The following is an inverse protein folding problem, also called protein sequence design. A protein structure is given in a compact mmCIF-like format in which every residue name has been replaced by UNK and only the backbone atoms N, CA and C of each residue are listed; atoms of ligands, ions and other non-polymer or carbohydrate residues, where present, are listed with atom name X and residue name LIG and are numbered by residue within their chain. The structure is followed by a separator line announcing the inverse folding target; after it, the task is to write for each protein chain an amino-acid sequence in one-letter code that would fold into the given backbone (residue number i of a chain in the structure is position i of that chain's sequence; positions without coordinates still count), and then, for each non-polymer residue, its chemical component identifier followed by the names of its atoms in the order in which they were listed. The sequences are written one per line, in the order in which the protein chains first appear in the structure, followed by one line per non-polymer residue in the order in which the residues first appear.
data_IF_537901291788
#
_entry.id   IF_537901291788
#
_cell.length_a   1.000
_cell.length_b   1.000
_cell.length_c   1.000
_cell.angle_alpha   90.00
_cell.angle_beta   90.00
_cell.angle_gamma   90.00
#
_symmetry.space_group_name_H-M   'P 1'
#
loop_
_entity.id
_entity.type
_entity.pdbx_description
1 polymer ?
#
# COMPACT_ATOMS: atom_id res chain seq x y z
N UNK A 1 14.73 -48.93 -38.98
CA UNK A 1 13.70 -47.32 -38.79
C UNK A 1 13.15 -47.86 -37.16
N UNK A 2 14.00 -46.81 -36.16
CA UNK A 2 14.28 -46.91 -34.96
C UNK A 2 12.43 -46.17 -34.24
N UNK A 3 11.74 -46.67 -34.08
CA UNK A 3 10.59 -46.25 -33.70
C UNK A 3 11.11 -45.67 -31.89
N UNK A 4 11.34 -44.28 -31.98
CA UNK A 4 11.73 -43.62 -30.81
C UNK A 4 10.17 -43.96 -29.90
N UNK A 5 10.19 -44.03 -28.28
CA UNK A 5 9.11 -44.75 -28.00
C UNK A 5 7.99 -43.78 -27.32
N UNK A 6 7.13 -43.57 -27.59
CA UNK A 6 5.83 -43.30 -27.30
C UNK A 6 5.94 -42.77 -25.57
N UNK A 7 6.96 -43.41 -24.75
CA UNK A 7 6.95 -42.96 -23.55
C UNK A 7 7.51 -41.48 -23.32
N UNK A 8 8.63 -41.44 -24.22
CA UNK A 8 9.44 -39.85 -24.44
C UNK A 8 8.46 -38.86 -24.50
N UNK A 9 7.81 -38.84 -25.33
CA UNK A 9 6.53 -37.92 -25.75
C UNK A 9 5.37 -37.30 -24.66
N UNK A 10 5.10 -38.40 -23.77
CA UNK A 10 4.43 -38.42 -22.72
C UNK A 10 4.80 -38.00 -21.37
N UNK A 11 5.43 -37.69 -20.97
CA UNK A 11 6.83 -37.10 -19.90
C UNK A 11 6.77 -35.91 -20.58
N UNK A 12 6.98 -35.50 -21.92
CA UNK A 12 7.24 -33.64 -22.06
C UNK A 12 5.94 -32.96 -22.01
N UNK A 13 5.05 -33.95 -21.84
CA UNK A 13 3.41 -33.50 -21.70
C UNK A 13 2.88 -33.00 -20.35
N UNK A 14 3.24 -34.20 -19.71
CA UNK A 14 3.36 -34.09 -18.38
C UNK A 14 3.56 -32.62 -17.63
N UNK A 15 5.34 -31.98 -18.00
CA UNK A 15 6.07 -31.14 -17.44
C UNK A 15 5.41 -30.02 -18.04
N UNK A 16 4.49 -29.90 -19.18
CA UNK A 16 4.05 -28.39 -19.09
C UNK A 16 2.81 -28.04 -19.13
N UNK A 17 1.98 -28.87 -18.05
CA UNK A 17 1.00 -28.45 -17.17
C UNK A 17 1.27 -28.18 -16.08
N UNK A 18 2.37 -28.20 -15.18
CA UNK A 18 2.01 -27.53 -13.90
C UNK A 18 3.24 -26.62 -14.16
N UNK A 19 2.26 -25.25 -14.68
CA UNK A 19 2.47 -23.84 -13.84
C UNK A 19 1.19 -24.09 -12.84
N UNK A 20 1.65 -24.45 -11.63
CA UNK A 20 1.93 -23.69 -10.62
C UNK A 20 2.36 -22.75 -10.83
N UNK A 21 1.92 -21.32 -11.15
CA UNK A 21 2.47 -20.01 -10.61
C UNK A 21 2.00 -19.93 -9.53
N UNK A 22 3.14 -20.21 -8.65
CA UNK A 22 3.79 -19.76 -7.19
C UNK A 22 3.41 -18.14 -7.88
N UNK A 23 3.06 -18.15 -6.46
CA UNK A 23 3.00 -16.36 -6.48
C UNK A 23 4.67 -15.61 -6.45
N UNK A 24 4.81 -14.87 -7.35
CA UNK A 24 5.94 -14.54 -7.81
C UNK A 24 6.78 -13.14 -7.17
N UNK A 25 7.80 -13.64 -6.02
CA UNK A 25 7.96 -12.40 -4.95
C UNK A 25 8.85 -11.72 -5.99
N UNK A 26 7.67 -10.35 -6.28
CA UNK A 26 8.52 -9.33 -6.82
C UNK A 26 9.44 -8.63 -5.94
N UNK A 27 10.88 -9.04 -5.86
CA UNK A 27 11.47 -7.89 -5.25
C UNK A 27 12.75 -7.49 -6.70
N UNK A 28 12.69 -6.41 -5.99
CA UNK A 28 13.58 -5.23 -7.07
C UNK A 28 14.80 -5.31 -6.38
N UNK A 29 15.89 -5.46 -7.40
CA UNK A 29 17.29 -5.75 -7.11
C UNK A 29 18.27 -4.45 -7.39
N UNK A 30 17.48 -3.78 -7.64
CA UNK A 30 18.00 -2.26 -7.83
C UNK A 30 16.70 -1.13 -7.92
N UNK A 31 17.24 0.55 -7.35
CA UNK A 31 16.28 0.84 -7.60
C UNK A 31 15.72 1.00 -9.13
N UNK A 32 14.51 1.73 -8.50
CA UNK A 32 13.65 1.59 -10.38
C UNK A 32 12.88 2.73 -10.73
N UNK A 33 13.05 3.44 -11.75
CA UNK A 33 11.84 4.64 -11.86
C UNK A 33 10.75 4.17 -12.41
N UNK A 34 10.38 3.02 -12.64
CA UNK A 34 9.30 2.41 -13.48
C UNK A 34 8.06 1.68 -12.79
N UNK A 35 6.83 1.78 -13.11
CA UNK A 35 5.85 1.35 -12.36
C UNK A 35 6.03 -0.32 -12.18
N UNK A 36 6.04 -0.83 -11.25
CA UNK A 36 5.76 -2.35 -10.68
C UNK A 36 3.96 -2.49 -10.89
N UNK A 37 4.03 -3.66 -11.58
CA UNK A 37 2.39 -4.12 -11.77
C UNK A 37 2.21 -5.44 -11.11
N UNK A 38 1.27 -5.59 -10.42
CA UNK A 38 1.51 -7.14 -9.57
C UNK A 38 0.74 -7.96 -10.81
N UNK A 39 0.87 -9.31 -11.48
CA UNK A 39 0.63 -9.48 -12.19
C UNK A 39 -0.82 -10.95 -12.19
N UNK A 40 -0.19 -11.15 -10.61
CA UNK A 40 -1.46 -12.40 -10.37
C UNK A 40 -1.88 -11.83 -8.77
N UNK A 41 -2.94 -12.39 -8.46
CA UNK A 41 -3.40 -12.93 -6.68
C UNK A 41 -2.21 -13.62 -5.58
N UNK A 42 -2.11 -13.20 -4.37
CA UNK A 42 -1.46 -13.59 -3.78
C UNK A 42 0.03 -13.30 -3.99
N UNK A 43 0.36 -12.40 -4.51
CA UNK A 43 1.70 -12.20 -5.36
C UNK A 43 2.54 -11.35 -4.21
N UNK A 44 4.00 -11.16 -3.92
CA UNK A 44 4.23 -10.13 -2.42
C UNK A 44 5.28 -9.26 -4.00
N UNK A 45 5.21 -7.62 -2.93
CA UNK A 45 6.45 -6.92 -3.86
C UNK A 45 7.04 -6.81 -2.06
N UNK A 46 8.20 -6.95 -2.68
CA UNK A 46 9.09 -6.46 -1.08
C UNK A 46 10.06 -5.54 -1.65
N UNK A 47 9.56 -4.00 -1.14
CA UNK A 47 11.23 -3.27 -1.56
C UNK A 47 12.00 -3.26 0.00
N UNK A 48 13.45 -3.68 -0.43
CA UNK A 48 14.35 -3.93 0.68
C UNK A 48 14.93 -2.49 1.03
N UNK A 49 16.30 -2.41 1.90
CA UNK A 49 16.69 -1.18 2.03
C UNK A 49 17.73 -0.78 1.23
N UNK A 50 17.74 0.51 0.58
CA UNK A 50 18.70 1.04 0.06
C UNK A 50 18.02 0.80 -1.34
N UNK A 51 16.85 0.02 -1.73
CA UNK A 51 16.11 -0.08 -2.65
C UNK A 51 14.83 1.38 -2.36
N UNK A 52 14.68 1.98 -3.57
CA UNK A 52 13.56 2.87 -3.94
C UNK A 52 12.78 2.48 -5.89
N UNK A 53 11.42 2.13 -5.25
CA UNK A 53 10.76 2.17 -6.44
C UNK A 53 9.93 3.47 -6.87
N UNK A 54 10.23 3.67 -7.85
CA UNK A 54 9.77 4.87 -8.69
C UNK A 54 10.48 6.35 -8.34
N UNK A 55 9.72 7.60 -8.36
CA UNK A 55 10.13 9.45 -7.90
C UNK A 55 9.13 9.82 -8.20
N UNK A 56 9.15 11.13 -6.96
CA UNK A 56 8.18 12.01 -7.36
C UNK A 56 7.98 13.07 -8.13
N UNK A 57 8.42 12.68 -9.50
CA UNK A 57 7.89 13.43 -10.73
C UNK A 57 7.12 12.56 -11.91
N UNK A 58 7.05 11.33 -11.50
CA UNK A 58 6.58 10.62 -13.00
C UNK A 58 5.36 9.58 -11.75
N UNK A 59 4.54 9.20 -12.74
CA UNK A 59 3.45 8.08 -12.21
C UNK A 59 3.42 6.64 -12.03
N UNK A 60 5.06 6.69 -11.11
CA UNK A 60 5.30 5.18 -11.02
C UNK A 60 4.73 4.80 -9.79
N UNK A 61 4.50 3.84 -9.73
CA UNK A 61 3.82 3.09 -8.48
C UNK A 61 4.07 2.07 -7.72
N UNK A 62 3.37 0.91 -7.01
CA UNK A 62 2.97 -0.70 -6.75
C UNK A 62 1.34 -0.38 -7.51
N UNK A 63 0.96 -0.84 -8.52
CA UNK A 63 -0.20 -0.91 -8.96
C UNK A 63 -0.63 -2.62 -8.83
N UNK A 64 -1.60 -2.45 -8.20
CA UNK A 64 -2.29 -3.94 -7.78
C UNK A 64 -3.86 -4.04 -8.59
N UNK A 65 -4.40 -3.16 -8.85
CA UNK A 65 -5.44 -3.15 -9.14
C UNK A 65 -6.46 -4.63 -9.67
N UNK A 66 -7.34 -4.90 -8.97
CA UNK A 66 -7.66 -5.93 -9.60
C UNK A 66 -7.38 -7.27 -9.13
N UNK A 67 -6.46 -6.88 -8.16
CA UNK A 67 -5.90 -8.75 -7.49
C UNK A 67 -6.04 -8.62 -5.97
N UNK A 68 -5.81 -9.95 -5.67
CA UNK A 68 -6.55 -10.14 -4.65
C UNK A 68 -5.52 -10.57 -3.96
N UNK A 69 -5.26 -10.74 -2.13
CA UNK A 69 -4.18 -11.29 -1.45
C UNK A 69 -2.99 -10.56 -1.54
N UNK A 70 -2.97 -9.62 -2.24
CA UNK A 70 -1.36 -9.02 -2.56
C UNK A 70 -1.09 -8.62 -1.15
N UNK A 71 0.31 -8.60 -0.74
CA UNK A 71 1.28 -7.98 -0.09
C UNK A 71 2.15 -7.44 -0.94
N UNK A 72 2.59 -6.08 0.15
CA UNK A 72 3.47 -4.85 -0.51
C UNK A 72 4.27 -5.02 1.22
N UNK A 73 5.42 -5.19 1.26
CA UNK A 73 6.42 -4.87 2.23
C UNK A 73 7.43 -3.65 1.59
N UNK A 74 7.58 -2.86 2.54
CA UNK A 74 8.70 -2.03 2.53
C UNK A 74 9.46 -2.11 3.62
N UNK A 75 10.50 -2.57 3.81
CA UNK A 75 11.46 -2.62 4.60
C UNK A 75 12.32 -1.14 4.66
N UNK A 76 12.75 -1.26 6.44
CA UNK A 76 13.79 -0.23 6.49
C UNK A 76 14.66 0.03 5.90
N UNK A 77 14.76 1.94 5.18
CA UNK A 77 15.89 1.89 4.32
C UNK A 77 14.87 1.87 2.79
N UNK A 78 14.01 1.25 2.53
CA UNK A 78 13.37 1.18 1.46
C UNK A 78 11.72 2.19 0.64
N UNK A 79 12.28 2.28 -0.36
CA UNK A 79 10.99 3.50 -0.49
C UNK A 79 10.01 3.36 -1.95
N UNK A 80 8.90 3.59 -1.70
CA UNK A 80 8.06 3.06 -3.35
C UNK A 80 7.99 5.08 -3.24
N UNK A 81 8.14 5.79 -4.01
CA UNK A 81 8.02 7.54 -4.44
C UNK A 81 7.19 7.54 -5.55
N UNK A 82 6.20 8.21 -5.39
CA UNK A 82 5.41 8.34 -7.01
C UNK A 82 4.78 9.92 -7.22
N UNK A 83 4.32 10.52 -8.28
CA UNK A 83 4.09 12.03 -8.63
C UNK A 83 2.15 11.86 -7.84
N UNK A 84 1.91 10.11 -8.47
CA UNK A 84 0.34 9.75 -8.31
C UNK A 84 0.50 8.98 -6.51
N UNK A 85 -0.18 8.37 -6.76
CA UNK A 85 -0.65 6.97 -6.08
C UNK A 85 0.60 6.47 -5.86
N UNK A 86 1.15 6.33 -4.47
CA UNK A 86 2.29 5.21 -4.46
C UNK A 86 2.83 4.00 -4.28
N UNK A 87 0.98 3.27 -3.89
CA UNK A 87 0.17 2.03 -3.97
C UNK A 87 -1.16 2.40 -4.45
N UNK A 88 -1.84 1.72 -5.45
CA UNK A 88 -3.01 1.51 -6.45
C UNK A 88 -3.29 0.24 -6.12
N UNK A 89 -4.51 0.05 -5.07
CA UNK A 89 -5.02 -1.34 -5.04
C UNK A 89 -7.01 -0.87 -5.48
N UNK A 90 -6.68 -0.18 -6.19
CA UNK A 90 -8.09 -0.40 -7.06
C UNK A 90 -9.16 -1.37 -6.94
N UNK A 91 -10.00 -1.94 -6.36
CA UNK A 91 -10.81 -3.14 -6.89
C UNK A 91 -10.17 -4.24 -5.96
N UNK A 92 -9.33 -4.10 -5.26
CA UNK A 92 -8.35 -5.30 -4.73
C UNK A 92 -8.68 -5.03 -3.36
N UNK A 93 -9.73 -6.55 -3.08
CA UNK A 93 -9.37 -7.38 -1.94
C UNK A 93 -8.22 -8.08 -1.05
N UNK A 94 -8.45 -8.20 0.14
CA UNK A 94 -7.09 -8.84 1.06
C UNK A 94 -6.00 -8.05 1.02
N UNK A 95 -5.92 -6.69 -0.19
CA UNK A 95 -4.31 -6.36 0.00
C UNK A 95 -3.68 -5.59 1.93
N UNK A 96 -2.99 -6.36 1.45
CA UNK A 96 -1.07 -6.06 2.90
C UNK A 96 -0.66 -5.14 2.90
N UNK A 97 -0.41 -4.05 3.41
CA UNK A 97 0.45 -3.34 3.35
C UNK A 97 1.60 -3.12 4.77
N UNK A 98 2.19 -3.65 4.46
CA UNK A 98 3.42 -3.67 5.79
C UNK A 98 4.82 -2.49 5.37
N UNK A 99 4.69 -1.34 6.19
CA UNK A 99 5.87 -0.56 6.15
C UNK A 99 6.79 -0.23 6.88
N UNK A 100 8.13 -0.09 6.86
CA UNK A 100 8.95 0.28 7.87
C UNK A 100 9.85 1.07 7.39
N UNK A 101 9.50 1.78 5.80
CA UNK A 101 10.70 2.30 5.23
C UNK A 101 9.74 3.64 5.09
N UNK A 102 9.87 3.64 3.49
CA UNK A 102 8.71 5.17 3.09
C UNK A 102 7.81 5.13 2.19
N UNK A 103 6.80 5.23 2.07
CA UNK A 103 5.70 5.11 1.38
C UNK A 103 5.27 6.53 1.08
N UNK A 104 5.32 7.40 0.09
CA UNK A 104 5.56 9.09 -0.58
C UNK A 104 4.54 8.88 -2.00
N UNK A 105 3.36 9.50 -1.82
CA UNK A 105 2.79 10.55 -2.92
C UNK A 105 3.15 11.77 -3.14
N UNK A 106 3.90 12.64 -4.13
CA UNK A 106 3.79 13.84 -4.16
C UNK A 106 2.33 14.69 -4.78
N UNK A 107 1.25 14.33 -5.45
CA UNK A 107 0.62 14.73 -5.48
C UNK A 107 -0.88 13.74 -6.18
N UNK A 108 -0.86 12.88 -5.03
CA UNK A 108 -1.84 12.28 -4.97
C UNK A 108 -2.29 11.34 -3.79
N UNK A 109 -2.75 10.13 -3.35
CA UNK A 109 -2.80 9.12 -2.33
C UNK A 109 -1.32 8.52 -2.19
N UNK A 110 -0.94 8.24 -1.18
CA UNK A 110 -0.12 7.14 -0.96
C UNK A 110 -0.21 5.76 -0.86
N UNK A 111 -1.43 5.32 -0.05
CA UNK A 111 -2.06 4.43 -0.42
C UNK A 111 -3.50 4.43 -1.06
N UNK A 112 -4.02 4.07 -2.37
CA UNK A 112 -5.52 3.97 -2.24
C UNK A 112 -5.91 2.62 -2.12
N UNK A 113 -7.32 2.96 -1.74
CA UNK A 113 -8.19 1.79 -0.72
C UNK A 113 -9.55 2.16 -1.81
N UNK A 114 -9.72 2.48 -3.28
CA UNK A 114 -11.02 2.53 -3.79
C UNK A 114 -11.37 0.98 -4.41
N UNK A 115 -12.93 0.79 -3.65
CA UNK A 115 -13.25 -0.06 -4.21
C UNK A 115 -12.92 -1.50 -3.44
N UNK A 116 -11.82 -1.83 -2.14
CA UNK A 116 -11.12 -2.39 -1.72
C UNK A 116 -12.15 -3.01 -0.46
N UNK A 117 -12.04 -4.48 -0.04
CA UNK A 117 -12.50 -5.12 1.00
C UNK A 117 -11.22 -5.47 1.94
N UNK A 118 -11.59 -5.63 3.21
CA UNK A 118 -10.65 -6.52 4.66
C UNK A 118 -9.17 -6.30 4.36
N UNK A 119 -8.75 -4.57 3.32
CA UNK A 119 -7.17 -4.50 3.52
C UNK A 119 -6.74 -4.40 5.08
N UNK A 120 -5.54 -4.51 5.23
CA UNK A 120 -4.65 -4.55 6.20
C UNK A 120 -3.50 -3.97 5.73
N UNK A 121 -3.66 -2.38 6.69
CA UNK A 121 -2.18 -1.26 6.75
C UNK A 121 -1.75 -1.35 8.18
N UNK A 122 -0.43 -1.74 8.06
CA UNK A 122 0.12 -1.74 9.03
C UNK A 122 1.87 -0.89 8.89
N UNK A 123 1.48 0.34 9.60
CA UNK A 123 2.61 1.21 9.77
C UNK A 123 3.98 1.31 10.98
N UNK A 124 5.14 0.24 10.86
CA UNK A 124 5.86 0.30 11.95
C UNK A 124 6.43 1.08 12.25
N UNK A 125 7.33 1.19 13.63
CA UNK A 125 8.02 2.21 14.24
C UNK A 125 9.01 2.45 13.07
N UNK A 126 9.16 3.35 12.78
CA UNK A 126 10.22 4.37 11.91
C UNK A 126 9.65 4.50 10.57
N UNK A 127 8.26 3.68 10.38
CA UNK A 127 7.66 3.95 8.95
C UNK A 127 7.29 4.92 8.54
N UNK A 128 7.21 5.48 7.45
CA UNK A 128 6.65 7.19 6.73
C UNK A 128 5.36 6.70 5.94
N UNK A 129 4.38 6.98 5.77
CA UNK A 129 3.06 6.95 5.10
C UNK A 129 3.04 8.75 5.02
N UNK A 130 2.98 8.91 3.56
CA UNK A 130 2.90 10.46 3.30
C UNK A 130 3.07 10.68 1.59
N UNK A 131 1.66 11.72 2.09
CA UNK A 131 0.89 12.67 0.44
C UNK A 131 1.53 14.52 0.75
N UNK A 132 1.78 14.76 -0.94
CA UNK A 132 1.68 15.94 -0.79
C UNK A 132 0.31 16.91 -1.17
N UNK A 133 -0.36 16.05 -1.91
CA UNK A 133 -1.66 17.62 -2.01
C UNK A 133 -3.31 16.48 -1.83
N UNK A 134 -2.57 14.91 -1.71
CA UNK A 134 -3.99 14.05 -1.82
C UNK A 134 -4.04 13.23 0.16
N UNK A 135 -4.96 12.85 0.51
CA UNK A 135 -5.27 12.04 1.53
C UNK A 135 -4.03 10.93 1.34
N UNK A 136 -3.32 10.91 2.43
CA UNK A 136 -2.22 9.81 2.84
C UNK A 136 -2.63 8.28 2.46
N UNK A 137 -3.79 8.14 3.07
CA UNK A 137 -4.58 6.84 3.17
C UNK A 137 -5.46 7.07 2.89
N UNK A 138 -6.24 6.73 1.69
CA UNK A 138 -7.94 6.74 1.55
C UNK A 138 -8.57 5.46 0.94
N UNK A 139 -9.82 5.49 1.16
CA UNK A 139 -11.00 4.69 1.05
C UNK A 139 -12.48 5.04 0.83
N UNK A 140 -12.19 4.77 -0.57
CA UNK A 140 -13.47 5.13 -0.99
C UNK A 140 -14.49 3.69 -1.62
N UNK A 141 -15.64 3.91 -0.75
CA UNK A 141 -15.87 2.43 -0.65
C UNK A 141 -15.54 1.44 -0.01
N UNK A 142 -14.32 1.41 0.72
CA UNK A 142 -13.44 0.46 1.10
C UNK A 142 -14.61 0.03 2.42
N UNK A 143 -13.97 -1.31 2.41
CA UNK A 143 -15.20 -2.28 3.75
C UNK A 143 -14.21 -3.09 4.47
N UNK A 144 -14.32 -3.01 5.76
CA UNK A 144 -13.08 -3.85 6.51
C UNK A 144 -11.96 -3.55 6.68
N UNK A 145 -11.37 -2.32 6.45
CA UNK A 145 -10.06 -2.01 6.36
C UNK A 145 -10.08 -1.88 7.79
N UNK A 146 -8.66 -2.42 8.50
CA UNK A 146 -7.59 -2.33 9.09
C UNK A 146 -6.25 -1.46 9.26
N UNK A 147 -6.08 -0.65 10.27
CA UNK A 147 -4.64 0.08 10.02
C UNK A 147 -4.05 0.31 10.90
N UNK A 148 -2.91 -0.14 11.50
CA UNK A 148 -2.34 0.32 12.83
C UNK A 148 -1.39 0.91 12.13
N UNK A 149 -0.84 1.97 13.35
CA UNK A 149 0.21 2.94 13.54
C UNK A 149 1.08 3.09 14.24
N UNK A 150 2.44 2.71 14.01
CA UNK A 150 3.61 2.88 14.65
C UNK A 150 4.32 3.91 14.87
N UNK A 151 4.27 4.17 13.39
CA UNK A 151 5.11 5.26 12.45
C UNK A 151 4.54 6.60 12.75
N UNK A 152 5.11 7.05 11.39
CA UNK A 152 4.34 8.06 11.14
C UNK A 152 3.57 8.41 9.70
N UNK A 153 2.26 8.30 9.80
CA UNK A 153 1.27 9.07 8.51
C UNK A 153 0.75 10.20 8.12
N UNK A 154 1.09 11.16 7.59
CA UNK A 154 0.84 12.49 7.26
C UNK A 154 0.37 12.72 5.74
N UNK A 155 -0.28 13.86 6.05
CA UNK A 155 -0.60 14.85 4.54
C UNK A 155 -0.12 16.39 4.61
N UNK A 156 0.33 16.64 3.74
CA UNK A 156 0.81 18.59 3.74
C UNK A 156 -0.38 19.00 3.61
N UNK A 157 -1.50 18.60 2.64
CA UNK A 157 -2.52 19.40 2.23
C UNK A 157 -4.07 18.82 2.59
N UNK A 158 -4.11 17.52 3.06
CA UNK A 158 -5.45 17.07 2.76
C UNK A 158 -5.37 15.88 3.84
N UNK A 159 -6.05 15.16 4.33
CA UNK A 159 -6.22 14.30 5.41
C UNK A 159 -4.93 13.12 5.17
N UNK A 160 -4.61 13.21 6.75
CA UNK A 160 -3.84 11.73 6.38
C UNK A 160 -4.20 10.46 6.46
N UNK A 161 -5.76 9.98 6.87
CA UNK A 161 -6.69 9.20 6.66
C UNK A 161 -7.77 9.76 6.64
N UNK A 162 -8.56 9.34 5.14
CA UNK A 162 -9.52 9.01 4.99
C UNK A 162 -10.66 8.09 4.27
N UNK A 163 -11.51 7.55 4.93
CA UNK A 163 -12.27 7.15 4.55
C UNK A 163 -13.64 7.54 4.52
N UNK A 164 -14.24 7.32 3.79
CA UNK A 164 -15.76 8.06 3.55
C UNK A 164 -16.56 7.54 2.06
N UNK A 165 -17.57 7.60 1.75
CA UNK A 165 -19.05 6.69 1.05
C UNK A 165 -19.21 5.60 1.50
N UNK A 166 -19.83 4.93 2.45
CA UNK A 166 -20.12 4.05 3.57
C UNK A 166 -19.17 3.23 3.37
N UNK A 167 -17.62 3.55 3.71
CA UNK A 167 -16.20 2.87 3.79
C UNK A 167 -17.02 2.49 5.06
N UNK A 168 -15.51 1.20 6.00
CA UNK A 168 -15.39 1.16 6.92
C UNK A 168 -14.06 0.52 7.33
N UNK A 169 -13.64 1.43 8.31
CA UNK A 169 -12.62 0.64 9.00
C UNK A 169 -12.11 1.29 10.31
N UNK A 170 -11.18 0.22 11.16
CA UNK A 170 -10.85 -0.12 11.92
C UNK A 170 -9.32 0.82 12.48
N UNK A 171 -9.00 2.13 12.64
CA UNK A 171 -7.86 2.71 12.91
C UNK A 171 -7.42 2.58 14.42
N UNK A 172 -5.97 2.17 14.10
CA UNK A 172 -5.19 1.82 15.82
C UNK A 172 -3.96 2.66 15.88
N UNK A 173 -3.79 4.24 16.42
CA UNK A 173 -2.83 4.80 16.46
C UNK A 173 -2.08 3.68 17.62
N UNK A 174 -0.80 3.27 18.09
CA UNK A 174 -0.25 3.34 19.38
C UNK A 174 0.79 3.91 19.67
N UNK A 175 1.15 4.01 21.10
CA UNK A 175 1.88 4.58 21.47
C UNK A 175 2.53 5.80 21.02
N UNK A 176 3.53 5.50 20.22
CA UNK A 176 4.77 5.62 19.01
C UNK A 176 4.01 6.19 18.11
N UNK A 177 2.90 6.06 17.72
CA UNK A 177 2.11 6.21 16.05
C UNK A 177 2.12 7.88 16.37
N UNK A 178 2.01 8.46 15.19
CA UNK A 178 2.01 9.68 14.75
C UNK A 178 1.24 10.08 13.56
N UNK A 179 -0.10 10.40 13.77
CA UNK A 179 -1.19 11.11 12.88
C UNK A 179 -1.28 12.35 12.65
N UNK A 180 -0.64 13.05 11.43
CA UNK A 180 -1.11 14.26 11.46
C UNK A 180 -1.29 15.29 9.92
N UNK A 181 -2.40 16.34 9.71
CA UNK A 181 -1.60 17.12 8.78
C UNK A 181 -1.43 18.18 8.92
N UNK A 182 -1.28 18.57 8.01
CA UNK A 182 -0.40 20.54 7.63
C UNK A 182 -1.39 21.39 7.34
N UNK A 183 -2.52 20.83 6.75
CA UNK A 183 -3.74 21.67 6.53
C UNK A 183 -4.66 22.36 7.49
N UNK A 184 -5.99 23.07 7.06
CA UNK A 184 -6.91 23.10 7.73
C UNK A 184 -8.27 21.97 8.15
N UNK A 185 -7.80 20.65 7.45
CA UNK A 185 -8.84 19.81 7.03
C UNK A 185 -8.56 19.06 8.49
N UNK A 186 -9.50 18.25 9.00
CA UNK A 186 -9.18 17.20 9.77
C UNK A 186 -8.05 15.99 9.83
N UNK A 187 -7.41 15.37 10.94
CA UNK A 187 -6.16 14.91 10.35
C UNK A 187 -6.76 13.38 10.12
N UNK A 188 -7.82 12.87 10.27
CA UNK A 188 -8.53 11.79 10.06
C UNK A 188 -10.17 12.07 9.93
N UNK A 189 -10.75 11.19 8.79
CA UNK A 189 -11.59 10.97 8.65
C UNK A 189 -12.52 10.13 8.11
N UNK A 190 -13.47 9.17 9.07
CA UNK A 190 -14.15 8.00 8.85
C UNK A 190 -15.37 7.98 8.77
N UNK A 191 -15.84 7.74 8.30
CA UNK A 191 -17.40 7.41 7.54
C UNK A 191 -17.84 5.61 8.07
N UNK A 192 -19.30 5.91 7.89
CA UNK A 192 -19.91 4.34 8.60
C UNK A 192 -19.94 4.02 10.05
N UNK A 193 -19.84 2.91 10.19
CA UNK A 193 -19.45 2.08 11.54
C UNK A 193 -18.04 2.17 11.80
N UNK A 194 -17.43 2.98 11.40
CA UNK A 194 -15.31 2.81 11.79
C UNK A 194 -15.29 3.01 12.79
N UNK A 195 -13.77 2.27 13.28
CA UNK A 195 -13.85 2.95 15.01
C UNK A 195 -12.20 3.45 14.99
N UNK A 196 -11.85 4.40 15.83
CA UNK A 196 -10.76 4.97 15.60
C UNK A 196 -10.03 4.82 17.33
N UNK A 197 -8.78 3.58 17.71
CA UNK A 197 -7.98 3.63 18.83
C UNK A 197 -7.34 4.52 19.10
N UNK A 198 -6.86 5.00 20.00
CA UNK A 198 -5.59 6.00 20.03
C UNK A 198 -4.64 6.11 21.39
N UNK A 199 -3.61 5.61 21.17
CA UNK A 199 -2.73 6.02 22.44
C UNK A 199 -1.62 6.80 22.15
N UNK A 200 -1.44 6.78 20.78
CA UNK A 200 -0.52 7.68 20.28
C UNK A 200 -0.68 9.52 20.10
N UNK A 201 -0.16 10.15 19.08
CA UNK A 201 -0.52 11.72 18.45
C UNK A 201 -1.10 11.60 17.54
N UNK A 202 -2.31 12.62 17.42
CA UNK A 202 -3.16 12.83 16.48
C UNK A 202 -3.43 14.13 16.11
N UNK A 203 -2.93 14.75 15.32
CA UNK A 203 -2.88 16.56 15.25
C UNK A 203 -2.81 16.91 13.71
N UNK A 204 -3.66 18.80 13.89
CA UNK A 204 -3.24 18.88 12.65
C UNK A 204 -2.65 20.21 13.43
N UNK A 205 -1.52 20.78 12.30
CA UNK A 205 -0.29 21.49 12.77
C UNK A 205 -0.87 22.60 11.87
N UNK A 206 -1.47 22.99 10.92
CA UNK A 206 -1.97 24.26 10.80
C UNK A 206 -3.30 24.74 11.83
N UNK A 207 -3.53 24.54 12.97
CA UNK A 207 -4.03 24.99 14.03
C UNK A 207 -3.45 26.27 14.52
N UNK A 208 -2.13 26.58 14.28
CA UNK A 208 -0.90 27.78 14.52
C UNK A 208 -2.06 29.11 14.46
N UNK A 209 -3.03 29.89 14.65
CA UNK A 209 -2.70 31.31 15.34
C UNK A 209 -4.39 31.26 15.37
N UNK A 210 -4.96 30.56 16.67
CA UNK A 210 -5.56 31.40 17.07
C UNK A 210 -5.14 32.10 18.94
N UNK A 211 -4.37 33.17 18.38
CA UNK A 211 -3.75 34.16 19.84
C UNK A 211 -4.87 35.27 19.28
#
# INVERSE_FOLDING_TARGET
MNKLPLFLLFIFLIFSKINKTFAADNVPSSSQAAKVTIASNSDTLTINSGITLGNLTTQNRADINEKNDVSVIVNSGGSILSLHNAVQGDDSDDLTVTNSGTIRAAGSKAINLKDTADSTITNNLGGIIRSGTGATISGETATGSTITNNGTIYSDDERAINFFSTSTAIVTNNSSGHIYNSNTNEAIKLDGSSTLTNSGKIENKNSASNN
#
